data_IF_225911745936
#
_entry.id   IF_225911745936
#
_cell.length_a   1.000
_cell.length_b   1.000
_cell.length_c   1.000
_cell.angle_alpha   90.00
_cell.angle_beta   90.00
_cell.angle_gamma   90.00
#
_symmetry.space_group_name_H-M   'P 1'
#
loop_
_entity.id
_entity.type
_entity.pdbx_description
1 polymer ?
#
# COMPACT_ATOMS: atom_id res chain seq x y z
N UNK A 1 12.16 -3.48 -14.05
CA UNK A 1 12.93 -3.52 -12.54
C UNK A 1 11.66 -2.45 -11.36
N UNK A 2 10.71 -2.88 -10.74
CA UNK A 2 9.42 -2.16 -10.31
C UNK A 2 10.86 -1.69 -9.22
N UNK A 3 10.83 -0.44 -8.83
CA UNK A 3 12.08 0.34 -8.04
C UNK A 3 10.87 0.90 -7.23
N UNK A 4 10.38 -0.25 -5.72
CA UNK A 4 9.28 0.28 -5.10
C UNK A 4 10.00 1.05 -3.72
N UNK A 5 10.03 2.73 -3.75
CA UNK A 5 10.73 3.18 -2.28
C UNK A 5 10.17 2.44 -1.32
N UNK A 6 11.43 2.47 0.02
CA UNK A 6 10.92 2.21 1.07
C UNK A 6 10.15 2.86 2.12
N UNK A 7 9.95 3.82 1.27
CA UNK A 7 9.51 5.06 2.26
C UNK A 7 9.09 6.31 1.58
N UNK A 8 7.89 6.76 2.09
CA UNK A 8 7.23 8.14 1.32
C UNK A 8 7.29 8.67 2.24
N UNK A 9 7.25 9.96 1.77
CA UNK A 9 7.29 11.25 1.97
C UNK A 9 6.32 11.76 2.75
N UNK A 10 6.20 12.23 3.97
CA UNK A 10 4.90 13.02 4.21
C UNK A 10 4.00 13.62 2.97
N UNK A 11 4.74 14.35 2.84
CA UNK A 11 3.34 15.71 1.83
C UNK A 11 3.11 14.41 -0.01
N UNK A 12 3.86 13.57 0.33
CA UNK A 12 3.57 12.72 -1.38
C UNK A 12 2.90 11.93 -0.79
N UNK A 13 2.37 11.47 0.19
CA UNK A 13 1.03 10.85 1.04
C UNK A 13 -0.06 11.74 1.20
N UNK A 14 0.05 12.70 1.53
CA UNK A 14 -1.17 13.45 1.29
C UNK A 14 -1.41 14.43 0.43
N UNK A 15 -0.98 14.41 -0.81
CA UNK A 15 -1.20 14.78 -2.10
C UNK A 15 -1.43 13.56 -2.97
N UNK A 16 -1.18 13.11 -2.91
CA UNK A 16 -1.38 11.73 -3.93
C UNK A 16 -1.97 10.81 -3.84
N UNK A 17 -2.43 10.57 -2.46
CA UNK A 17 -2.93 9.39 -1.56
C UNK A 17 -4.01 9.63 -0.83
N UNK A 18 -4.99 9.21 -1.09
CA UNK A 18 -6.57 8.98 -0.13
C UNK A 18 -5.66 7.37 1.03
N UNK A 19 -5.93 7.75 2.29
CA UNK A 19 -6.45 6.79 3.48
C UNK A 19 -7.43 6.44 3.47
N UNK A 20 -7.39 4.74 2.79
CA UNK A 20 -8.62 4.24 2.84
C UNK A 20 -9.25 3.04 3.91
N UNK A 21 -7.68 2.36 4.95
CA UNK A 21 -8.13 1.73 6.11
C UNK A 21 -7.43 1.95 6.80
N UNK A 22 -7.37 1.73 8.55
CA UNK A 22 -6.12 1.84 9.40
C UNK A 22 -6.44 0.37 10.42
N UNK A 23 -5.50 0.03 10.41
CA UNK A 23 -5.22 -1.90 10.83
C UNK A 23 -3.64 -1.79 11.91
N UNK A 24 -3.78 -2.34 12.49
CA UNK A 24 -3.08 -3.27 13.18
C UNK A 24 -2.46 -4.48 12.97
N UNK A 25 -0.98 -4.80 12.72
CA UNK A 25 -0.25 -5.87 12.55
C UNK A 25 0.31 -5.41 13.19
N UNK A 26 0.40 -6.96 13.99
CA UNK A 26 1.35 -7.33 15.14
C UNK A 26 2.40 -5.98 16.17
N UNK A 27 1.32 -5.43 16.62
CA UNK A 27 1.13 -3.77 17.10
C UNK A 27 1.33 -2.94 16.47
N UNK A 28 2.18 -2.86 15.58
CA UNK A 28 2.26 -1.54 14.56
C UNK A 28 0.88 -1.22 14.32
N UNK A 29 0.52 0.45 13.93
CA UNK A 29 -0.31 0.69 13.74
C UNK A 29 -0.12 0.93 12.07
N UNK A 30 -0.57 0.27 11.36
CA UNK A 30 -0.57 0.78 9.88
C UNK A 30 -1.58 1.67 9.11
N UNK A 31 -1.21 2.36 7.35
CA UNK A 31 -2.71 3.09 7.01
C UNK A 31 -2.28 2.43 5.77
N UNK A 32 -3.34 2.15 5.15
CA UNK A 32 -3.45 1.47 3.70
C UNK A 32 -4.09 2.74 3.23
N UNK A 33 -3.47 2.94 2.34
CA UNK A 33 -3.21 3.88 1.05
C UNK A 33 -3.48 3.73 -0.46
N UNK A 34 -4.22 4.51 -1.14
CA UNK A 34 -4.59 4.00 -2.21
C UNK A 34 -4.46 5.26 -2.98
N UNK A 35 -4.04 5.78 -4.26
CA UNK A 35 -3.94 6.31 -5.41
C UNK A 35 -4.51 5.87 -7.01
N UNK A 36 -5.64 6.48 -7.09
CA UNK A 36 -6.60 6.02 -7.61
C UNK A 36 -5.85 6.42 -9.59
N UNK A 37 -5.18 7.23 -9.01
CA UNK A 37 -4.38 7.70 -10.96
C UNK A 37 -3.82 6.62 -11.44
N UNK A 38 -3.24 6.69 -10.48
CA UNK A 38 -1.42 5.01 -10.60
C UNK A 38 -2.33 4.13 -10.66
N UNK A 39 -3.29 3.61 -9.69
CA UNK A 39 -3.83 2.26 -9.90
C UNK A 39 -2.56 1.47 -8.86
N UNK A 40 -2.37 2.40 -7.32
CA UNK A 40 -1.62 1.84 -7.01
C UNK A 40 -2.00 2.02 -5.25
N UNK A 41 -2.06 0.77 -4.82
CA UNK A 41 -2.10 0.51 -2.88
C UNK A 41 -1.14 0.55 -2.44
N UNK A 42 -0.65 0.62 -1.41
CA UNK A 42 0.23 0.56 -0.26
C UNK A 42 -0.38 0.53 1.14
N UNK A 43 0.59 -0.52 1.89
CA UNK A 43 0.74 -0.32 3.49
C UNK A 43 1.85 0.44 3.79
N UNK A 44 1.77 1.14 5.08
CA UNK A 44 2.49 2.06 5.35
C UNK A 44 2.34 2.28 6.72
N UNK A 45 3.71 2.02 7.61
CA UNK A 45 3.49 2.58 9.27
C UNK A 45 2.85 3.53 9.60
N UNK A 46 2.07 3.95 10.31
CA UNK A 46 1.13 5.40 10.83
C UNK A 46 2.27 6.17 11.04
N UNK A 47 3.16 5.90 12.10
CA UNK A 47 4.63 7.06 12.56
C UNK A 47 5.23 6.88 11.39
N UNK A 48 5.93 8.09 11.52
CA UNK A 48 6.64 8.56 10.36
C UNK A 48 8.20 9.12 11.21
N UNK A 49 9.08 8.36 10.34
CA UNK A 49 10.34 8.32 10.94
C UNK A 49 11.40 9.99 10.20
N UNK A 50 12.39 10.42 10.73
CA UNK A 50 13.34 11.47 10.27
C UNK A 50 14.04 10.87 9.15
N UNK A 51 13.71 11.02 7.74
CA UNK A 51 15.31 10.85 6.92
C UNK A 51 15.69 11.61 6.09
N UNK A 52 16.63 12.09 5.90
CA UNK A 52 17.71 13.05 5.99
C UNK A 52 16.82 14.39 5.64
N UNK A 53 16.42 14.95 7.07
CA UNK A 53 15.57 15.99 7.22
C UNK A 53 13.86 16.20 6.81
N UNK A 54 13.10 14.71 6.34
CA UNK A 54 12.37 14.73 5.77
C UNK A 54 11.22 13.85 6.77
N UNK A 55 9.75 14.34 6.74
CA UNK A 55 9.62 13.17 7.61
C UNK A 55 8.73 11.83 6.58
N UNK A 56 9.29 11.01 6.69
CA UNK A 56 8.60 9.94 5.81
C UNK A 56 8.11 8.82 6.34
N UNK A 57 6.98 8.15 5.45
CA UNK A 57 6.37 6.72 6.50
C UNK A 57 7.18 5.60 5.62
N UNK A 58 7.55 4.52 6.45
CA UNK A 58 8.00 3.44 6.02
C UNK A 58 7.11 2.39 5.43
N UNK A 59 7.45 1.93 4.44
CA UNK A 59 6.51 1.49 3.28
C UNK A 59 6.79 -0.43 3.38
N UNK A 60 5.53 -1.12 4.27
CA UNK A 60 5.60 -2.63 4.16
C UNK A 60 5.06 -3.63 2.98
N UNK A 61 4.30 -2.51 2.49
CA UNK A 61 3.82 -3.44 0.95
C UNK A 61 3.17 -2.64 -0.30
N UNK A 62 3.47 -2.68 -1.47
CA UNK A 62 2.73 -1.99 -2.68
C UNK A 62 2.63 -2.82 -3.29
N UNK A 63 1.23 -2.42 -3.48
CA UNK A 63 0.42 -3.32 -4.72
C UNK A 63 0.26 -2.35 -5.97
N UNK A 64 0.63 -3.00 -7.04
CA UNK A 64 0.75 -2.23 -8.65
C UNK A 64 -0.20 -2.85 -9.10
N UNK A 65 -1.27 -1.93 -9.93
CA UNK A 65 -2.39 -2.31 -10.75
C UNK A 65 -2.61 -2.00 -11.67
N UNK A 66 -3.27 -2.51 -12.93
CA UNK A 66 -3.30 -2.29 -14.07
C UNK A 66 -5.05 -1.93 -14.18
N UNK A 67 -5.56 -1.10 -14.62
CA UNK A 67 -7.11 -0.80 -15.26
C UNK A 67 -7.34 -1.75 -16.23
N UNK A 68 -8.09 -2.69 -15.71
CA UNK A 68 -8.89 -3.96 -17.11
C UNK A 68 -10.25 -2.95 -17.75
N UNK A 69 -9.74 -2.89 -19.56
CA UNK A 69 -10.52 -1.69 -20.15
C UNK A 69 -11.86 -2.16 -20.07
N UNK A 70 -12.50 -1.43 -20.02
CA UNK A 70 -14.11 -1.17 -19.97
C UNK A 70 -15.36 -1.45 -18.33
N UNK A 71 -14.21 -1.60 -17.26
CA UNK A 71 -14.92 -1.82 -15.95
C UNK A 71 -13.68 -1.32 -14.85
N UNK A 72 -13.91 0.34 -14.85
CA UNK A 72 -13.12 0.77 -13.61
C UNK A 72 -13.35 0.50 -12.09
N UNK A 73 -13.95 -0.80 -12.05
CA UNK A 73 -13.45 -0.87 -10.64
C UNK A 73 -13.53 -2.60 -10.50
N UNK A 74 -12.87 -2.58 -11.58
CA UNK A 74 -12.30 -4.07 -11.55
C UNK A 74 -10.59 -3.95 -12.31
N UNK A 75 -9.46 -4.18 -11.13
CA UNK A 75 -8.39 -3.65 -11.64
C UNK A 75 -7.32 -5.20 -11.70
N UNK A 76 -6.38 -5.27 -12.48
CA UNK A 76 -5.90 -6.50 -12.62
C UNK A 76 -4.48 -5.98 -11.74
N UNK A 77 -3.82 -7.21 -10.95
CA UNK A 77 -2.70 -7.27 -10.01
C UNK A 77 -1.73 -7.36 -11.10
N UNK A 78 -0.76 -6.39 -10.77
CA UNK A 78 0.20 -6.47 -11.84
C UNK A 78 2.19 -6.67 -10.93
N UNK A 79 2.04 -6.22 -9.86
CA UNK A 79 3.10 -6.72 -9.34
C UNK A 79 2.61 -6.43 -8.21
N UNK A 80 2.95 -6.84 -6.61
CA UNK A 80 3.28 -7.20 -5.51
C UNK A 80 4.48 -7.21 -4.94
N UNK A 81 5.00 -6.00 -4.05
CA UNK A 81 6.19 -6.04 -3.13
C UNK A 81 6.06 -6.25 -1.63
N UNK A 82 6.95 -6.59 -0.91
CA UNK A 82 6.81 -6.62 0.71
C UNK A 82 8.30 -6.22 1.28
N UNK A 83 8.26 -5.76 2.36
CA UNK A 83 9.45 -5.45 2.67
C UNK A 83 9.26 -6.71 3.54
N UNK A 84 9.99 -7.61 2.87
CA UNK A 84 10.21 -8.58 3.51
C UNK A 84 11.44 -9.13 4.93
N UNK A 85 12.62 -7.73 4.83
CA UNK A 85 13.83 -7.91 5.14
C UNK A 85 13.84 -6.38 6.31
N UNK A 86 12.43 -5.44 6.14
CA UNK A 86 13.18 -4.30 6.82
C UNK A 86 11.99 -3.87 8.17
N UNK A 87 11.25 -2.81 7.93
CA UNK A 87 10.96 -2.55 9.80
C UNK A 87 10.10 -3.71 10.33
N UNK A 88 9.17 -4.57 9.66
CA UNK A 88 8.85 -5.71 10.17
C UNK A 88 8.94 -6.84 9.84
N UNK A 89 9.65 -7.42 9.79
CA UNK A 89 10.21 -9.16 9.53
C UNK A 89 8.95 -9.85 10.11
N UNK A 90 8.06 -10.02 11.21
CA UNK A 90 7.32 -10.96 11.65
C UNK A 90 5.54 -10.23 11.14
N UNK A 91 5.67 -9.27 10.28
CA UNK A 91 4.46 -9.64 9.46
C UNK A 91 4.38 -9.87 8.36
N UNK A 92 4.04 -11.16 8.55
CA UNK A 92 3.91 -11.96 6.98
C UNK A 92 3.26 -11.58 5.81
N UNK A 93 4.20 -11.41 5.15
CA UNK A 93 2.93 -10.88 3.51
C UNK A 93 2.18 -11.35 3.24
N UNK A 94 1.40 -12.43 3.29
CA UNK A 94 0.48 -12.69 3.09
C UNK A 94 -0.62 -12.23 4.24
N UNK A 95 -0.22 -11.49 5.08
CA UNK A 95 -1.01 -10.58 6.46
C UNK A 95 -1.23 -9.02 5.63
N UNK A 96 -0.20 -8.86 4.74
CA UNK A 96 -0.39 -7.59 4.17
C UNK A 96 -1.28 -7.37 2.80
N UNK A 97 -0.78 -8.56 1.86
CA UNK A 97 -1.91 -8.69 0.68
C UNK A 97 -3.00 -8.63 1.12
N UNK A 98 -3.91 -9.40 2.25
CA UNK A 98 -5.03 -9.79 2.81
C UNK A 98 -5.50 -8.08 3.00
N UNK A 99 -4.84 -7.30 3.78
CA UNK A 99 -5.40 -6.02 4.34
C UNK A 99 -5.30 -5.06 2.79
N UNK A 100 -4.99 -5.20 2.09
CA UNK A 100 -4.87 -4.15 0.60
C UNK A 100 -5.73 -5.05 -0.32
N UNK A 101 -6.02 -5.98 0.01
CA UNK A 101 -6.91 -6.61 -0.61
C UNK A 101 -8.76 -6.45 -0.09
N UNK A 102 -8.85 -6.61 1.39
CA UNK A 102 -9.88 -6.05 2.41
C UNK A 102 -9.69 -4.66 1.57
N UNK A 103 -9.02 -3.68 1.83
CA UNK A 103 -8.85 -2.66 2.01
C UNK A 103 -9.88 -1.71 0.50
N UNK A 104 -9.37 -2.14 -0.58
CA UNK A 104 -9.94 -2.03 -2.15
C UNK A 104 -11.07 -2.60 -1.64
N UNK A 105 -11.55 -3.71 -1.36
CA UNK A 105 -12.85 -3.98 -2.29
C UNK A 105 -13.81 -3.40 -1.07
N UNK A 106 -13.27 -3.49 0.03
CA UNK A 106 -14.97 -3.07 1.15
C UNK A 106 -14.97 -1.31 0.71
N UNK A 107 -13.74 -0.85 0.86
CA UNK A 107 -13.74 0.60 0.83
C UNK A 107 -13.64 1.91 -0.09
N UNK A 108 -13.31 0.53 -1.24
CA UNK A 108 -13.67 1.37 -2.71
C UNK A 108 -14.25 0.33 -3.36
N UNK A 109 -15.09 -0.61 -3.38
CA UNK A 109 -15.39 -1.25 -3.78
C UNK A 109 -15.16 -2.01 -5.63
N UNK A 110 -13.66 -2.20 -5.61
CA UNK A 110 -12.55 -2.50 -5.95
C UNK A 110 -12.78 -4.32 -5.84
N UNK A 111 -12.98 -4.78 -7.06
CA UNK A 111 -12.24 -6.08 -7.43
C UNK A 111 -10.95 -6.41 -8.08
N UNK A 112 -10.49 -7.31 -6.93
CA UNK A 112 -9.04 -7.44 -8.30
C UNK A 112 -8.49 -8.61 -8.61
N UNK A 113 -8.54 -8.68 -9.80
CA UNK A 113 -8.10 -9.50 -10.52
C UNK A 113 -6.72 -10.33 -10.94
N UNK A 114 -6.37 -11.85 -10.96
CA UNK A 114 -4.60 -11.88 -11.23
C UNK A 114 -3.71 -11.66 -10.22
N UNK A 115 -2.62 -12.29 -10.70
CA UNK A 115 -1.48 -12.82 -9.27
C UNK A 115 -0.18 -12.54 -10.25
#
# INVERSE_FOLDING_TARGET
MFNVPATYSAEAVECLYEVIDILNLNGARCHVIFDSQASRAAVIEADTTEQLGEMRYPVLAVLEMERVTSINTLLRIKSFWTDSDGAHPEIASGNLANALYKALTMKKHITLVGL
#
